data_IF_106146358567
#
_entry.id   IF_106146358567
#
_cell.length_a   1.000
_cell.length_b   1.000
_cell.length_c   1.000
_cell.angle_alpha   90.00
_cell.angle_beta   90.00
_cell.angle_gamma   90.00
#
_symmetry.space_group_name_H-M   'P 1'
#
loop_
_entity.id
_entity.type
_entity.pdbx_description
1 polymer ?
#
# COMPACT_ATOMS: atom_id res chain seq x y z
N UNK A 1 -15.27 -1.23 -8.33
CA UNK A 1 -15.46 -2.63 -7.76
C UNK A 1 -14.07 -2.07 -7.15
N UNK A 2 -14.41 -3.11 -6.15
CA UNK A 2 -12.74 -3.83 -4.98
C UNK A 2 -12.51 -5.16 -5.33
N UNK A 3 -11.63 -5.64 -5.36
CA UNK A 3 -11.26 -6.96 -5.60
C UNK A 3 -10.10 -7.31 -4.84
N UNK A 4 -10.64 -8.24 -3.88
CA UNK A 4 -10.12 -9.12 -2.51
C UNK A 4 -9.00 -10.37 -2.94
N UNK A 5 -7.84 -9.88 -2.13
CA UNK A 5 -7.33 -11.65 -2.22
C UNK A 5 -6.20 -11.33 -1.19
N UNK A 6 -6.53 -12.31 0.14
CA UNK A 6 -5.56 -11.63 1.00
C UNK A 6 -5.03 -13.13 1.38
N UNK A 7 -5.37 -14.22 0.57
CA UNK A 7 -5.27 -16.09 0.92
C UNK A 7 -5.28 -16.22 2.12
N UNK A 8 -6.64 -15.74 2.67
CA UNK A 8 -7.11 -16.33 3.86
C UNK A 8 -8.81 -16.29 3.50
N UNK A 9 -9.39 -17.07 3.38
CA UNK A 9 -10.58 -17.15 3.16
C UNK A 9 -11.72 -16.73 4.08
N UNK A 10 -11.05 -16.88 5.11
CA UNK A 10 -12.01 -16.37 6.32
C UNK A 10 -12.28 -14.21 6.27
N UNK A 11 -10.64 -13.86 6.45
CA UNK A 11 -10.33 -12.48 6.46
C UNK A 11 -11.37 -12.09 4.85
N UNK A 12 -11.19 -12.85 3.81
CA UNK A 12 -11.37 -12.51 2.53
C UNK A 12 -13.27 -12.44 2.56
N UNK A 13 -13.93 -13.37 3.28
CA UNK A 13 -15.07 -13.34 3.85
C UNK A 13 -15.90 -12.16 4.58
N UNK A 14 -14.73 -11.51 5.18
CA UNK A 14 -15.34 -10.82 5.81
C UNK A 14 -15.13 -9.12 5.70
N UNK A 15 -14.24 -8.99 4.67
CA UNK A 15 -13.81 -8.22 3.88
C UNK A 15 -15.27 -8.05 2.78
N UNK A 16 -15.41 -8.91 2.06
CA UNK A 16 -16.43 -8.89 1.38
C UNK A 16 -17.66 -8.65 1.71
N UNK A 17 -18.14 -8.84 2.78
CA UNK A 17 -19.23 -8.66 3.40
C UNK A 17 -19.14 -7.05 4.38
N UNK A 18 -18.19 -6.34 4.48
CA UNK A 18 -17.85 -5.10 4.92
C UNK A 18 -17.97 -4.07 3.62
N UNK A 19 -17.50 -4.70 2.68
CA UNK A 19 -17.26 -3.60 1.82
C UNK A 19 -18.11 -4.05 0.28
N UNK A 20 -18.97 -3.03 0.53
CA UNK A 20 -20.48 -3.42 -0.51
C UNK A 20 -19.97 -3.02 -2.08
N UNK A 21 -20.17 -4.08 -3.10
CA UNK A 21 -19.70 -3.93 -4.18
C UNK A 21 -17.91 -4.29 -4.65
N UNK A 22 -17.33 -5.10 -3.24
CA UNK A 22 -16.40 -5.70 -3.88
C UNK A 22 -16.70 -7.26 -4.27
N UNK A 23 -15.49 -7.77 -4.36
CA UNK A 23 -15.45 -9.24 -5.28
C UNK A 23 -14.15 -10.00 -4.48
N UNK A 24 -14.26 -11.30 -4.25
CA UNK A 24 -13.07 -12.04 -3.44
C UNK A 24 -12.63 -12.77 -5.13
N UNK A 25 -11.99 -13.12 -5.26
CA UNK A 25 -10.69 -13.61 -6.25
C UNK A 25 -10.34 -15.02 -5.78
N UNK A 26 -10.03 -16.10 -6.40
CA UNK A 26 -9.82 -17.21 -5.92
C UNK A 26 -7.85 -17.53 -6.28
N UNK A 27 -7.52 -16.03 -7.63
CA UNK A 27 -5.99 -16.58 -7.56
C UNK A 27 -5.27 -14.88 -7.74
N UNK A 28 -4.37 -14.40 -7.59
CA UNK A 28 -3.80 -13.26 -7.73
C UNK A 28 -3.32 -13.35 -9.37
N UNK A 29 -3.33 -14.07 -9.98
CA UNK A 29 -2.99 -14.31 -11.37
C UNK A 29 -4.26 -13.71 -12.24
N UNK A 30 -5.19 -14.09 -11.70
CA UNK A 30 -6.71 -13.63 -12.25
C UNK A 30 -6.82 -11.57 -12.32
N UNK A 31 -6.15 -11.60 -11.45
CA UNK A 31 -6.47 -9.85 -11.26
C UNK A 31 -5.80 -8.99 -12.32
N UNK A 32 -4.34 -9.87 -12.75
CA UNK A 32 -3.66 -8.64 -13.80
C UNK A 32 -3.77 -9.49 -15.29
N UNK A 33 -3.99 -10.56 -15.19
CA UNK A 33 -4.81 -11.45 -16.73
C UNK A 33 -6.25 -10.42 -17.42
N UNK A 34 -7.00 -10.54 -16.54
CA UNK A 34 -7.89 -10.41 -17.15
C UNK A 34 -8.26 -8.66 -16.89
N UNK A 35 -8.63 -7.93 -17.99
CA UNK A 35 -8.94 -6.30 -18.29
C UNK A 35 -9.89 -5.71 -17.34
N UNK A 36 -11.05 -6.22 -16.89
CA UNK A 36 -12.03 -6.01 -16.49
C UNK A 36 -11.62 -5.43 -15.25
N UNK A 37 -9.92 -5.65 -14.09
CA UNK A 37 -9.69 -5.12 -12.90
C UNK A 37 -8.95 -4.12 -13.52
N UNK A 38 -8.68 -3.55 -14.68
CA UNK A 38 -8.40 -2.39 -15.03
C UNK A 38 -8.75 -1.38 -14.32
N UNK A 39 -8.12 -0.16 -13.81
CA UNK A 39 -8.45 1.11 -13.05
C UNK A 39 -9.62 0.75 -11.87
N UNK A 40 -9.30 -0.65 -11.63
CA UNK A 40 -9.78 -1.04 -9.97
C UNK A 40 -9.15 -0.38 -8.73
N UNK A 41 -9.82 -0.50 -7.43
CA UNK A 41 -8.82 -1.00 -6.43
C UNK A 41 -8.77 -2.91 -6.16
N UNK A 42 -8.28 -3.22 -5.58
CA UNK A 42 -7.54 -4.36 -4.80
C UNK A 42 -6.71 -4.31 -3.37
N UNK A 43 -7.17 -4.74 -2.94
CA UNK A 43 -6.94 -5.28 -1.41
C UNK A 43 -6.03 -6.73 -1.51
N UNK A 44 -4.65 -6.88 -0.98
CA UNK A 44 -3.81 -7.59 -1.60
C UNK A 44 -3.09 -7.76 0.03
N UNK A 45 -3.14 -9.02 0.63
CA UNK A 45 -2.01 -9.77 1.54
C UNK A 45 -0.41 -9.75 1.01
N UNK A 46 -0.04 -9.23 1.10
CA UNK A 46 1.79 -9.61 1.01
C UNK A 46 2.26 -10.75 0.80
N UNK A 47 1.65 -11.36 2.11
CA UNK A 47 2.10 -12.67 2.36
C UNK A 47 1.29 -13.97 1.63
N UNK A 48 0.46 -13.85 0.51
CA UNK A 48 -0.59 -14.39 -0.34
C UNK A 48 0.57 -14.00 -1.70
N UNK A 49 1.28 -13.01 -2.04
CA UNK A 49 1.77 -13.35 -3.51
C UNK A 49 3.06 -14.70 -3.09
N UNK A 50 2.80 -15.45 -3.73
CA UNK A 50 4.19 -16.35 -3.78
C UNK A 50 4.84 -16.45 -5.24
N UNK A 51 4.83 -15.53 -5.88
CA UNK A 51 5.66 -15.01 -7.26
C UNK A 51 6.55 -14.08 -7.05
N UNK A 52 6.91 -13.66 -7.95
CA UNK A 52 7.92 -12.21 -7.85
C UNK A 52 6.95 -11.06 -7.35
N UNK A 53 7.37 -10.24 -6.02
CA UNK A 53 6.52 -10.03 -5.75
C UNK A 53 6.67 -7.91 -6.07
N UNK A 54 8.14 -7.97 -6.45
CA UNK A 54 7.47 -6.61 -7.32
C UNK A 54 7.23 -6.39 -8.75
N UNK A 55 7.71 -7.61 -9.53
CA UNK A 55 7.15 -7.90 -10.48
C UNK A 55 5.64 -7.66 -11.02
N UNK A 56 4.88 -8.50 -9.56
CA UNK A 56 3.50 -8.52 -9.44
C UNK A 56 2.72 -7.15 -9.20
N UNK A 57 3.69 -6.86 -8.32
CA UNK A 57 3.05 -4.80 -8.09
C UNK A 57 3.25 -3.81 -9.25
N UNK A 58 4.76 -3.88 -10.12
CA UNK A 58 4.69 -3.90 -11.04
C UNK A 58 3.11 -3.67 -12.12
N UNK A 59 3.05 -4.88 -12.21
CA UNK A 59 2.04 -5.56 -13.41
C UNK A 59 0.37 -4.89 -13.01
N UNK A 60 0.16 -4.81 -11.23
CA UNK A 60 -0.87 -3.88 -11.28
C UNK A 60 -0.81 -2.24 -11.52
N UNK A 61 0.20 -1.96 -10.96
CA UNK A 61 0.47 -0.40 -11.14
C UNK A 61 0.28 -0.04 -12.53
N UNK A 62 0.91 -1.00 -13.51
CA UNK A 62 1.11 -0.27 -14.84
C UNK A 62 -1.05 -0.87 -15.83
N UNK A 63 -1.26 -1.63 -15.30
CA UNK A 63 -2.64 -1.64 -15.67
C UNK A 63 -3.81 -0.11 -14.47
N UNK A 64 -2.76 0.81 -14.17
CA UNK A 64 -4.10 1.82 -12.86
C UNK A 64 -4.51 1.03 -11.88
N UNK A 65 -3.98 -0.02 -11.82
CA UNK A 65 -4.41 -0.46 -10.56
C UNK A 65 -4.09 0.21 -9.27
N UNK A 66 -4.87 0.68 -8.57
CA UNK A 66 -4.82 1.06 -6.47
C UNK A 66 -4.38 -0.47 -6.36
N UNK A 67 -3.44 -0.04 -5.14
CA UNK A 67 -3.66 -1.04 -4.49
C UNK A 67 -3.41 -0.64 -2.82
N UNK A 68 -4.47 -1.57 -1.89
CA UNK A 68 -4.21 -1.22 -0.35
C UNK A 68 -3.43 -3.14 -0.06
N UNK A 69 -2.15 -2.44 0.76
CA UNK A 69 -1.43 -3.59 0.80
C UNK A 69 -1.60 -3.81 2.12
N UNK A 70 -2.01 -5.25 2.52
CA UNK A 70 -2.11 -5.60 4.28
C UNK A 70 -0.58 -6.69 4.08
N UNK A 71 0.16 -5.97 5.17
CA UNK A 71 1.29 -5.79 5.49
C UNK A 71 1.98 -6.66 6.75
N UNK A 72 2.95 -7.46 7.22
CA UNK A 72 3.38 -7.97 8.71
C UNK A 72 4.16 -6.54 9.33
N UNK A 73 4.64 -5.51 9.30
CA UNK A 73 5.67 -5.08 9.69
C UNK A 73 6.03 -3.67 8.63
N UNK A 74 6.55 -2.83 9.16
CA UNK A 74 6.80 -1.94 8.52
C UNK A 74 8.85 -1.98 7.89
N UNK A 75 9.13 -3.03 8.00
CA UNK A 75 10.59 -3.41 8.31
C UNK A 75 11.42 -4.21 7.37
N UNK A 76 9.72 -4.67 6.83
CA UNK A 76 9.84 -6.21 5.54
C UNK A 76 9.98 -5.77 4.15
N UNK A 77 10.73 -6.52 3.65
CA UNK A 77 11.59 -6.29 2.39
C UNK A 77 10.04 -5.75 1.42
N UNK A 78 8.77 -6.21 1.22
CA UNK A 78 7.80 -5.72 0.74
C UNK A 78 7.46 -5.00 1.30
N UNK A 79 7.83 -3.94 2.00
CA UNK A 79 7.50 -2.68 1.97
C UNK A 79 7.77 -1.39 1.51
N UNK A 80 9.35 -2.21 1.40
CA UNK A 80 10.26 -1.32 1.02
C UNK A 80 9.87 -1.47 -1.10
N UNK A 81 9.61 -2.56 -1.25
CA UNK A 81 8.73 -3.04 -2.62
C UNK A 81 7.68 -2.35 -2.90
N UNK A 82 7.02 -2.44 -1.95
CA UNK A 82 5.40 -1.53 -2.40
C UNK A 82 5.83 0.02 -2.62
N UNK A 83 6.67 0.67 -2.11
CA UNK A 83 6.91 2.36 -1.95
C UNK A 83 7.68 2.25 -3.16
N UNK A 84 8.93 1.25 -3.69
CA UNK A 84 9.42 1.47 -4.87
C UNK A 84 8.30 1.67 -6.17
N UNK A 85 7.11 1.01 -5.45
CA UNK A 85 6.11 0.87 -6.69
C UNK A 85 4.91 1.85 -6.66
N UNK A 86 5.23 2.55 -6.04
CA UNK A 86 4.12 4.06 -5.51
C UNK A 86 2.97 3.43 -4.70
N UNK A 87 2.99 2.70 -4.06
CA UNK A 87 1.88 2.39 -3.10
C UNK A 87 2.01 2.25 -2.09
N UNK A 88 1.27 3.27 -1.64
CA UNK A 88 1.55 4.08 -0.17
C UNK A 88 -0.08 3.83 1.02
N UNK A 89 -1.06 3.10 0.10
CA UNK A 89 -1.69 2.47 1.35
C UNK A 89 -1.88 1.25 1.70
N UNK A 90 -0.75 2.01 2.59
CA UNK A 90 -0.14 0.22 3.67
C UNK A 90 -1.01 0.28 5.01
N UNK A 91 -1.39 -0.78 5.43
CA UNK A 91 -1.45 -1.42 6.60
C UNK A 91 -0.70 -2.58 7.07
N UNK A 92 -0.03 -2.32 8.20
CA UNK A 92 0.89 -3.36 8.88
C UNK A 92 0.54 -4.37 10.33
N UNK A 93 0.74 -5.14 10.71
CA UNK A 93 0.25 -6.10 11.49
C UNK A 93 -1.38 -6.75 11.22
N UNK A 94 -2.01 -6.62 12.35
CA UNK A 94 -3.07 -6.92 12.76
C UNK A 94 -4.13 -6.00 11.88
N UNK A 95 -5.08 -6.25 11.37
CA UNK A 95 -5.32 -5.11 10.73
C UNK A 95 -6.98 -5.13 11.04
N UNK A 96 -8.10 -4.48 11.00
CA UNK A 96 -9.48 -4.45 10.95
C UNK A 96 -10.44 -3.89 9.74
N UNK A 97 -10.96 -4.78 9.34
CA UNK A 97 -11.92 -3.85 8.13
C UNK A 97 -12.12 -2.19 8.30
N UNK A 98 -12.19 -2.00 8.80
CA UNK A 98 -12.59 -0.03 9.34
C UNK A 98 -11.27 0.75 8.84
N UNK A 99 -10.37 -0.05 8.90
CA UNK A 99 -9.01 0.51 8.73
C UNK A 99 -8.85 0.79 7.15
N UNK A 100 -9.27 -0.23 6.65
CA UNK A 100 -9.23 -0.49 4.98
C UNK A 100 -10.71 0.37 4.41
N UNK A 101 -11.47 0.39 4.97
CA UNK A 101 -12.35 1.68 4.47
C UNK A 101 -12.17 2.90 5.00
N UNK A 102 -11.17 3.42 5.54
CA UNK A 102 -10.97 4.41 6.03
C UNK A 102 -10.05 4.79 5.32
N UNK A 103 -9.08 3.78 4.56
CA UNK A 103 -8.15 4.11 3.70
C UNK A 103 -8.90 4.53 1.95
N UNK A 104 -9.79 2.72 1.56
CA UNK A 104 -10.73 3.20 0.53
C UNK A 104 -11.65 4.56 0.25
N UNK A 105 -11.92 5.50 1.41
CA UNK A 105 -12.69 6.64 1.17
C UNK A 105 -11.31 7.83 1.52
N UNK A 106 -10.53 7.57 2.26
CA UNK A 106 -9.27 8.77 2.27
C UNK A 106 -8.17 7.81 2.17
N UNK A 107 -7.80 8.05 0.70
CA UNK A 107 -6.76 7.56 0.22
C UNK A 107 -5.40 8.12 0.81
N UNK A 108 -3.73 7.18 0.90
CA UNK A 108 -2.66 7.50 1.71
C UNK A 108 -1.83 8.12 0.35
N UNK A 109 -1.89 9.58 1.27
CA UNK A 109 -0.83 10.50 0.50
C UNK A 109 1.00 9.69 0.47
N UNK A 110 1.78 10.05 -0.32
CA UNK A 110 3.62 10.25 0.32
C UNK A 110 3.51 10.91 1.62
N UNK A 111 2.86 12.00 1.78
CA UNK A 111 3.12 12.29 3.45
C UNK A 111 3.02 11.42 4.40
N UNK A 112 2.10 11.02 4.41
CA UNK A 112 1.74 9.83 5.28
C UNK A 112 2.67 8.67 5.58
N UNK A 113 3.71 8.13 4.36
CA UNK A 113 4.27 7.37 4.46
C UNK A 113 5.84 7.94 4.26
N UNK A 114 6.14 9.19 4.40
CA UNK A 114 7.27 9.50 4.78
C UNK A 114 8.30 9.40 5.46
N UNK A 115 7.60 9.14 6.47
CA UNK A 115 8.40 8.75 8.05
C UNK A 115 9.26 7.22 8.02
N UNK A 116 8.19 6.04 7.18
CA UNK A 116 8.50 5.10 6.86
C UNK A 116 9.35 4.99 5.70
N UNK A 117 9.23 5.33 4.33
CA UNK A 117 9.94 5.90 3.33
C UNK A 117 11.61 6.87 3.98
N UNK A 118 11.68 7.26 4.88
CA UNK A 118 12.72 8.20 4.81
C UNK A 118 13.82 6.78 5.66
N UNK A 119 13.23 5.91 6.55
CA UNK A 119 13.80 4.98 7.28
C UNK A 119 14.44 3.89 6.33
N UNK A 120 13.63 3.76 5.28
CA UNK A 120 13.87 2.12 4.84
C UNK A 120 14.66 2.84 3.36
N UNK A 121 14.78 3.60 3.29
CA UNK A 121 15.81 4.23 2.10
C UNK A 121 17.33 5.08 2.81
N UNK A 122 17.54 5.12 4.00
CA UNK A 122 18.06 5.25 4.50
C UNK A 122 18.31 7.36 4.44
N UNK A 123 17.34 8.00 3.94
CA UNK A 123 17.55 9.40 3.28
C UNK A 123 18.12 10.61 4.48
N UNK A 124 18.86 10.80 4.54
CA UNK A 124 19.43 12.05 5.80
C UNK A 124 19.00 13.34 5.02
N UNK A 125 17.91 14.16 6.13
CA UNK A 125 17.77 15.50 5.91
C UNK A 125 18.91 16.84 6.71
N UNK A 126 19.73 16.84 5.77
CA UNK A 126 20.58 18.00 6.63
C UNK A 126 19.53 18.98 6.74
N UNK A 127 18.98 19.21 8.41
CA UNK A 127 18.48 20.80 8.54
C UNK A 127 19.67 21.92 8.44
N UNK A 128 19.70 22.43 6.95
CA UNK A 128 20.21 23.74 7.32
C UNK A 128 19.68 24.73 8.39
N UNK A 129 19.97 25.14 9.37
CA UNK A 129 20.10 26.12 10.36
C UNK A 129 20.32 27.10 9.75
N UNK A 130 19.19 28.05 9.45
CA UNK A 130 19.19 29.18 9.04
C UNK A 130 20.53 30.38 9.95
N UNK A 131 21.52 30.21 9.91
CA UNK A 131 22.32 31.54 10.34
C UNK A 131 21.81 32.78 10.12
N UNK A 132 20.68 33.00 10.73
CA UNK A 132 19.91 34.39 10.98
C UNK A 132 21.47 34.79 11.21
N UNK A 133 21.55 36.33 10.38
CA UNK A 133 22.87 36.64 10.86
C UNK A 133 22.23 37.62 12.29
N UNK A 134 23.17 37.54 13.44
CA UNK A 134 23.26 38.37 14.72
C UNK A 134 24.43 39.36 13.60
N UNK A 135 24.25 40.33 12.92
CA UNK A 135 24.65 41.57 12.58
C UNK A 135 23.48 42.72 12.96
N UNK A 136 23.25 43.09 14.26
CA UNK A 136 22.30 44.22 14.79
C UNK A 136 22.22 44.49 15.78
N UNK A 137 23.10 45.46 16.21
CA UNK A 137 23.24 46.46 17.05
C UNK A 137 23.65 46.14 19.03
N UNK A 138 24.63 46.43 19.24
CA UNK A 138 25.05 47.13 20.08
C UNK A 138 26.84 47.86 20.35
#
# INVERSE_FOLDING_TARGET
MVVIFTGSNEIDKILEAEIKGSMVVSYADFIVEDDKFKNQTVILAGSAIEKDFRKYLYLLRSKNIRVILLLNNEKDENTKIALENGIYDLIFGNFYPSQIKDILDNPKTFADISKIYRKLFNIQIKKKIRKDFNNGKK
#
